data_IF_552266397483
#
_entry.id   IF_552266397483
#
_cell.length_a   1.000
_cell.length_b   1.000
_cell.length_c   1.000
_cell.angle_alpha   90.00
_cell.angle_beta   90.00
_cell.angle_gamma   90.00
#
_symmetry.space_group_name_H-M   'P 1'
#
loop_
_entity.id
_entity.type
_entity.pdbx_description
1 polymer ?
#
# COMPACT_ATOMS: atom_id res chain seq x y z
N UNK A 1 24.89 -19.93 18.25
CA UNK A 1 24.40 -19.38 17.44
C UNK A 1 23.41 -19.77 16.46
N UNK A 2 23.23 -21.08 16.30
CA UNK A 2 21.86 -21.91 15.89
C UNK A 2 20.76 -21.64 16.58
N UNK A 3 21.04 -21.57 17.57
CA UNK A 3 19.50 -21.44 18.83
C UNK A 3 18.88 -20.02 18.31
N UNK A 4 19.92 -18.89 18.30
CA UNK A 4 19.38 -17.74 18.30
C UNK A 4 18.87 -17.78 16.72
N UNK A 5 18.76 -17.97 15.88
CA UNK A 5 18.47 -17.99 14.61
C UNK A 5 17.19 -18.49 14.82
N UNK A 6 16.99 -19.65 15.32
CA UNK A 6 15.89 -20.29 15.75
C UNK A 6 14.46 -19.64 16.57
N UNK A 7 15.13 -18.86 17.35
CA UNK A 7 14.07 -18.00 18.20
C UNK A 7 13.84 -16.89 17.62
N UNK A 8 14.66 -16.27 16.31
CA UNK A 8 14.27 -15.24 15.69
C UNK A 8 12.89 -15.37 14.71
N UNK A 9 12.72 -16.86 14.24
CA UNK A 9 11.25 -17.29 13.43
C UNK A 9 10.23 -17.81 14.29
N UNK A 10 10.64 -17.70 15.28
CA UNK A 10 9.49 -17.68 16.64
C UNK A 10 8.56 -16.30 16.81
N UNK A 11 9.51 -15.08 15.94
CA UNK A 11 9.23 -13.67 16.81
C UNK A 11 8.03 -13.01 15.15
N UNK A 12 7.35 -12.55 16.10
CA UNK A 12 6.04 -11.65 15.10
C UNK A 12 7.20 -10.73 14.64
N UNK A 13 6.52 -10.56 12.98
CA UNK A 13 6.49 -9.50 11.92
C UNK A 13 5.68 -8.49 12.61
N UNK A 14 5.89 -7.41 13.20
CA UNK A 14 4.66 -6.27 13.03
C UNK A 14 4.71 -5.69 12.08
N UNK A 15 5.49 -5.33 11.26
CA UNK A 15 5.57 -4.76 9.80
C UNK A 15 4.66 -5.14 9.16
N UNK A 16 3.92 -5.92 8.95
CA UNK A 16 3.07 -6.93 8.26
C UNK A 16 1.60 -6.82 9.14
N UNK A 17 1.47 -6.04 10.16
CA UNK A 17 -0.05 -5.81 10.95
C UNK A 17 -0.98 -4.90 10.00
N UNK A 18 -0.23 -3.68 9.54
CA UNK A 18 -1.37 -3.44 8.53
C UNK A 18 -1.70 -4.23 7.21
N UNK A 19 -1.43 -4.95 6.67
CA UNK A 19 -2.08 -5.54 6.17
C UNK A 19 -3.35 -6.25 6.48
N UNK A 20 -3.35 -6.61 7.59
CA UNK A 20 -4.49 -7.26 8.55
C UNK A 20 -5.42 -6.54 9.14
N UNK A 21 -5.01 -5.27 9.40
CA UNK A 21 -5.58 -4.34 10.42
C UNK A 21 -6.91 -3.93 9.74
N UNK A 22 -7.90 -3.11 10.59
CA UNK A 22 -9.39 -3.42 10.20
C UNK A 22 -9.42 -1.94 8.87
N UNK A 23 -8.46 -0.96 8.95
CA UNK A 23 -8.20 -0.36 7.81
C UNK A 23 -7.03 -0.08 7.15
N UNK A 24 -7.30 -1.87 6.39
CA UNK A 24 -6.16 -1.81 5.49
C UNK A 24 -5.84 -1.19 4.42
N UNK A 25 -7.31 -0.66 3.18
CA UNK A 25 -7.33 -0.11 2.78
C UNK A 25 -6.39 1.64 2.94
N UNK A 26 -7.15 2.00 4.10
CA UNK A 26 -5.89 3.16 4.30
C UNK A 26 -4.17 3.32 4.66
N UNK A 27 -3.72 1.97 5.39
CA UNK A 27 -2.59 1.93 5.29
C UNK A 27 -1.49 1.38 4.01
N UNK A 28 -2.58 0.60 3.10
CA UNK A 28 -2.22 0.74 1.68
C UNK A 28 -1.60 1.37 1.32
N UNK A 29 -2.55 2.24 1.48
CA UNK A 29 -2.35 3.84 0.33
C UNK A 29 -1.19 4.63 0.45
N UNK A 30 -1.06 4.57 2.31
CA UNK A 30 0.05 5.40 2.69
C UNK A 30 1.31 4.59 2.66
N UNK A 31 1.67 2.96 2.56
CA UNK A 31 3.09 2.90 2.64
C UNK A 31 3.40 2.56 1.28
N UNK A 32 1.92 2.51 0.08
CA UNK A 32 2.65 2.62 -1.19
C UNK A 32 2.97 3.92 -1.59
N UNK A 33 2.53 5.00 -0.77
CA UNK A 33 2.75 6.31 -1.26
C UNK A 33 4.54 6.67 -0.95
N UNK A 34 4.70 6.22 0.32
CA UNK A 34 6.51 6.02 0.75
C UNK A 34 7.06 5.12 0.31
N UNK A 35 6.59 4.26 -0.12
CA UNK A 35 7.41 3.08 -1.31
C UNK A 35 7.37 4.14 -2.92
N UNK A 36 6.65 4.86 -3.74
CA UNK A 36 6.96 5.25 -4.77
C UNK A 36 8.28 6.63 -4.07
N UNK A 37 7.67 7.33 -2.85
CA UNK A 37 8.53 8.23 -2.71
C UNK A 37 9.85 7.94 -2.49
N UNK A 38 9.96 6.56 -1.74
CA UNK A 38 11.57 6.00 -1.85
C UNK A 38 12.03 5.54 -2.93
N UNK A 39 11.37 5.28 -4.02
CA UNK A 39 12.04 5.09 -5.21
C UNK A 39 12.60 6.39 -5.89
N UNK A 40 12.07 7.35 -5.68
CA UNK A 40 12.07 8.82 -6.10
C UNK A 40 13.17 9.39 -5.42
N UNK A 41 13.80 8.26 -4.31
CA UNK A 41 14.72 9.59 -3.48
C UNK A 41 14.89 10.24 -2.52
N UNK A 42 13.40 10.33 -2.32
CA UNK A 42 12.45 10.98 -0.87
C UNK A 42 12.48 10.12 0.38
N UNK A 43 12.94 9.80 0.93
CA UNK A 43 13.27 9.44 2.29
C UNK A 43 11.90 9.70 3.21
N UNK A 44 12.04 11.26 3.85
CA UNK A 44 11.59 11.85 4.77
C UNK A 44 10.21 12.60 4.09
N UNK A 45 9.10 11.89 4.81
CA UNK A 45 8.05 13.20 4.01
C UNK A 45 7.21 13.49 5.66
N UNK A 46 6.50 14.63 5.39
CA UNK A 46 5.84 15.06 6.30
C UNK A 46 4.39 14.43 6.41
N UNK A 47 3.77 14.85 7.18
CA UNK A 47 2.79 14.46 7.00
C UNK A 47 1.38 15.09 5.94
N UNK A 48 1.56 16.24 6.03
CA UNK A 48 0.64 16.92 4.60
C UNK A 48 0.87 16.30 3.89
N UNK A 49 2.40 15.70 3.37
CA UNK A 49 2.85 15.90 2.03
C UNK A 49 2.15 14.10 1.56
N UNK A 50 2.17 13.43 2.88
CA UNK A 50 1.47 11.96 2.72
C UNK A 50 0.50 12.41 2.65
N UNK A 51 -0.47 13.01 3.04
CA UNK A 51 -1.74 13.24 3.04
C UNK A 51 -2.39 13.42 1.72
N UNK A 52 -1.83 14.80 1.06
CA UNK A 52 -1.71 15.07 -0.32
C UNK A 52 -1.71 14.03 -1.17
N UNK A 53 -0.44 13.00 -1.17
CA UNK A 53 -0.42 11.93 -2.05
C UNK A 53 -1.48 10.61 -1.99
N UNK A 54 -1.43 10.67 -0.74
CA UNK A 54 -2.82 9.75 -0.68
C UNK A 54 -4.18 10.07 -1.38
N UNK A 55 -4.66 11.49 -0.73
CA UNK A 55 -5.92 11.91 -1.55
C UNK A 55 -5.68 11.90 -3.01
N UNK A 56 -4.40 12.41 -3.36
CA UNK A 56 -4.24 12.45 -5.33
C UNK A 56 -4.83 11.05 -5.71
N UNK A 57 -4.44 10.09 -4.46
CA UNK A 57 -5.29 8.25 -5.36
C UNK A 57 -6.62 8.55 -5.78
N UNK A 58 -7.24 8.94 -5.18
CA UNK A 58 -9.06 9.04 -5.16
C UNK A 58 -9.14 7.95 -4.68
N UNK A 59 -8.72 7.40 -3.73
CA UNK A 59 -9.04 6.11 -3.16
C UNK A 59 -10.14 5.81 -1.98
N UNK A 60 -9.88 7.37 -1.29
CA UNK A 60 -10.51 7.68 -0.06
C UNK A 60 -11.00 8.94 0.27
N UNK A 61 -12.27 8.69 0.20
CA UNK A 61 -13.25 10.38 -0.12
C UNK A 61 -13.61 10.48 0.88
N UNK A 62 -13.10 10.80 2.57
CA UNK A 62 -13.71 10.83 3.99
C UNK A 62 -12.55 10.75 4.27
N UNK A 63 -11.05 11.10 3.61
CA UNK A 63 -9.37 11.26 4.20
C UNK A 63 -9.42 12.31 4.86
N UNK A 64 -9.13 12.50 6.26
CA UNK A 64 -8.70 13.59 6.65
C UNK A 64 -7.05 13.72 6.99
N UNK A 65 -6.17 15.02 7.45
CA UNK A 65 -5.13 14.94 7.98
C UNK A 65 -5.09 14.55 9.47
N UNK A 66 -6.13 14.41 10.10
CA UNK A 66 -5.88 13.83 11.99
C UNK A 66 -6.06 12.33 11.88
N UNK A 67 -7.20 12.07 11.11
CA UNK A 67 -6.97 10.27 10.29
C UNK A 67 -5.28 10.03 9.89
N UNK A 68 -4.78 10.39 8.85
CA UNK A 68 -3.44 10.10 8.26
C UNK A 68 -2.38 10.44 9.18
N UNK A 69 -2.67 11.31 10.58
CA UNK A 69 -2.04 11.56 11.64
C UNK A 69 -1.93 10.55 12.36
N UNK A 70 -3.39 10.02 12.92
CA UNK A 70 -3.55 8.56 13.61
C UNK A 70 -2.99 7.36 12.74
N UNK A 71 -3.10 7.12 10.99
CA UNK A 71 -2.35 6.31 10.58
C UNK A 71 -0.83 6.16 10.59
N UNK A 72 -0.23 7.35 10.76
CA UNK A 72 1.22 7.38 10.63
C UNK A 72 1.95 7.17 11.77
N UNK A 73 1.31 7.65 13.23
CA UNK A 73 1.16 7.20 14.16
C UNK A 73 1.45 5.31 14.41
N UNK A 74 0.27 4.51 13.82
CA UNK A 74 0.18 3.58 14.33
C UNK A 74 1.15 2.52 13.42
N UNK A 75 1.68 3.26 12.15
CA UNK A 75 2.38 2.68 11.28
C UNK A 75 3.74 2.56 11.62
N UNK A 76 4.22 3.65 12.97
CA UNK A 76 5.46 3.72 13.92
C UNK A 76 4.76 2.85 14.87
N UNK A 77 4.35 2.49 15.37
CA UNK A 77 4.02 1.68 16.36
C UNK A 77 4.38 0.07 16.14
N UNK A 78 3.86 -0.15 14.60
CA UNK A 78 4.45 -1.32 13.75
C UNK A 78 5.55 -1.34 13.52
N UNK A 79 6.55 -0.71 13.48
CA UNK A 79 7.84 -0.59 13.39
C UNK A 79 8.00 0.28 11.57
N UNK A 80 6.79 0.08 10.94
CA UNK A 80 6.91 0.31 9.38
C UNK A 80 7.44 1.68 9.31
N UNK A 81 7.30 2.68 9.79
CA UNK A 81 7.86 4.04 10.38
C UNK A 81 8.94 4.74 11.09
N UNK A 82 9.71 5.16 10.92
CA UNK A 82 11.08 5.73 11.51
C UNK A 82 10.23 7.24 12.01
N UNK A 83 9.80 7.49 13.44
CA UNK A 83 9.63 9.20 12.96
C UNK A 83 10.90 10.03 13.41
N UNK A 84 10.89 11.09 13.10
CA UNK A 84 12.11 11.76 12.94
C UNK A 84 11.90 13.04 13.47
N UNK A 85 12.34 13.70 14.74
CA UNK A 85 11.74 15.27 15.23
C UNK A 85 12.62 16.36 14.42
N UNK A 86 12.29 17.03 13.10
CA UNK A 86 12.71 18.49 13.11
C UNK A 86 12.98 19.05 13.95
N UNK A 87 13.87 19.60 14.29
CA UNK A 87 14.62 20.64 15.70
C UNK A 87 14.65 22.07 14.60
N UNK A 88 14.13 22.17 13.22
CA UNK A 88 14.58 23.20 12.72
C UNK A 88 13.60 24.67 13.59
N UNK A 89 14.81 25.86 13.96
CA UNK A 89 14.02 26.69 14.87
C UNK A 89 12.99 27.43 13.65
N UNK A 90 11.63 27.06 14.66
CA UNK A 90 10.54 27.74 14.19
C UNK A 90 10.27 29.54 14.06
N UNK A 91 9.79 29.96 12.88
CA UNK A 91 9.74 31.38 12.55
C UNK A 91 8.47 31.81 13.04
N UNK A 92 7.44 31.32 13.34
CA UNK A 92 6.25 31.48 13.31
C UNK A 92 5.55 30.65 14.50
N UNK A 93 4.48 31.26 15.58
CA UNK A 93 3.74 30.41 16.38
C UNK A 93 2.59 29.21 16.30
N UNK A 94 2.46 29.24 14.34
CA UNK A 94 1.70 28.08 14.33
C UNK A 94 2.24 27.24 14.13
N UNK A 95 3.59 27.45 13.76
CA UNK A 95 5.04 26.62 13.28
C UNK A 95 5.39 25.84 14.38
N UNK A 96 5.47 26.22 15.55
CA UNK A 96 5.66 25.83 16.89
C UNK A 96 4.88 25.14 17.46
N UNK A 97 3.84 25.29 17.22
CA UNK A 97 2.89 24.00 17.35
C UNK A 97 2.67 22.85 17.21
N UNK A 98 2.78 22.85 15.64
CA UNK A 98 2.45 21.76 14.61
C UNK A 98 4.52 21.17 14.84
N UNK A 99 4.28 20.00 16.02
CA UNK A 99 5.93 19.74 16.38
C UNK A 99 5.99 18.84 14.88
N UNK A 100 7.16 19.07 14.11
CA UNK A 100 7.65 19.06 13.03
C UNK A 100 7.81 17.45 12.68
N UNK A 101 7.19 16.71 12.78
CA UNK A 101 7.85 14.63 12.72
C UNK A 101 7.83 15.29 11.14
N UNK A 102 9.27 13.82 10.78
CA UNK A 102 8.88 13.72 9.36
C UNK A 102 8.85 11.98 9.18
N UNK A 103 8.58 11.52 8.31
CA UNK A 103 8.61 9.90 8.63
C UNK A 103 9.58 9.13 7.61
N UNK A 104 10.03 8.41 7.68
CA UNK A 104 11.19 7.41 6.87
C UNK A 104 10.47 6.37 6.77
N UNK A 105 9.83 5.49 5.69
CA UNK A 105 9.74 4.01 6.16
C UNK A 105 11.14 3.10 6.32
N UNK A 106 10.65 2.09 6.94
CA UNK A 106 11.59 0.94 7.20
C UNK A 106 12.58 0.50 6.42
N UNK A 107 13.71 0.36 5.97
CA UNK A 107 14.18 -1.12 4.93
C UNK A 107 12.99 -2.40 5.38
N UNK A 108 12.72 -3.05 6.50
CA UNK A 108 11.88 -4.00 6.52
C UNK A 108 10.52 -4.07 5.59
N UNK A 109 9.97 -2.52 6.24
CA UNK A 109 8.65 -2.38 5.64
C UNK A 109 9.06 -2.25 3.82
N UNK A 110 10.35 -1.27 3.65
CA UNK A 110 10.49 -1.36 1.73
C UNK A 110 10.35 -2.39 1.25
N UNK A 111 10.93 -4.01 1.57
CA UNK A 111 11.01 -5.00 1.39
C UNK A 111 9.09 -6.08 1.12
N UNK A 112 8.85 -5.84 2.55
CA UNK A 112 7.45 -6.33 2.67
C UNK A 112 6.44 -5.64 1.39
N UNK A 113 6.91 -4.12 1.08
CA UNK A 113 5.99 -3.41 0.49
C UNK A 113 6.24 -3.76 -1.10
N UNK A 114 7.51 -3.92 -1.32
CA UNK A 114 8.28 -4.77 -2.69
C UNK A 114 7.72 -6.49 -3.55
N UNK A 115 7.12 -7.01 -1.73
CA UNK A 115 7.03 -8.38 -1.61
C UNK A 115 5.03 -8.03 -1.86
N UNK A 116 4.64 -7.64 -1.38
CA UNK A 116 3.16 -7.17 -1.78
C UNK A 116 2.81 -6.92 -3.44
N UNK A 117 3.83 -5.72 -3.38
CA UNK A 117 3.88 -5.38 -5.52
C UNK A 117 4.07 -6.70 -6.51
N UNK A 118 5.23 -7.57 -5.55
CA UNK A 118 4.81 -8.55 -6.53
C UNK A 118 4.22 -9.77 -6.68
N UNK A 119 2.93 -10.05 -5.15
CA UNK A 119 2.17 -10.56 -5.02
C UNK A 119 0.63 -9.75 -5.94
N UNK A 120 0.89 -8.37 -5.97
CA UNK A 120 -0.50 -7.77 -7.16
C UNK A 120 -0.19 -8.29 -8.36
N UNK A 121 0.99 -8.36 -8.70
CA UNK A 121 1.38 -8.74 -10.39
C UNK A 121 1.85 -10.30 -10.59
N UNK A 122 1.74 -10.99 -9.45
CA UNK A 122 1.36 -13.07 -9.49
C UNK A 122 0.46 -13.24 -9.51
N UNK A 123 -0.92 -12.28 -8.81
CA UNK A 123 -2.24 -12.49 -8.88
C UNK A 123 -2.47 -12.66 -10.90
N UNK A 124 -2.10 -12.36 -11.69
CA UNK A 124 -1.81 -12.42 -13.16
C UNK A 124 -2.34 -14.62 -13.67
N UNK A 125 -1.95 -15.17 -12.46
CA UNK A 125 -2.31 -16.76 -12.06
C UNK A 125 -3.82 -16.93 -11.94
N UNK A 126 -4.46 -16.15 -11.90
CA UNK A 126 -6.16 -16.23 -11.77
C UNK A 126 -6.76 -16.53 -13.46
N UNK A 127 -6.42 -17.68 -13.43
CA UNK A 127 -7.13 -17.99 -14.89
C UNK A 127 -6.76 -17.73 -16.31
N UNK A 128 -6.48 -18.11 -17.38
CA UNK A 128 -6.35 -17.86 -18.44
C UNK A 128 -7.58 -16.95 -19.36
N UNK A 129 -7.80 -15.80 -18.95
CA UNK A 129 -9.06 -14.71 -19.61
C UNK A 129 -8.00 -13.26 -19.46
N UNK A 130 -7.87 -12.95 -20.23
CA UNK A 130 -7.21 -11.88 -20.85
C UNK A 130 -8.66 -11.33 -21.14
N UNK A 131 -9.07 -9.54 -20.94
CA UNK A 131 -10.37 -8.81 -20.85
C UNK A 131 -10.98 -9.29 -21.97
N UNK A 132 -10.03 -9.56 -23.47
CA UNK A 132 -9.93 -9.73 -24.49
C UNK A 132 -10.95 -11.09 -24.62
N UNK A 133 -10.67 -12.15 -24.43
CA UNK A 133 -10.97 -13.52 -24.36
C UNK A 133 -12.86 -13.32 -23.63
N UNK A 134 -12.67 -12.32 -22.48
CA UNK A 134 -14.59 -12.14 -22.44
C UNK A 134 -15.29 -11.41 -23.32
N UNK A 135 -14.56 -10.15 -23.89
CA UNK A 135 -15.21 -9.59 -24.67
C UNK A 135 -15.38 -10.88 -26.17
N UNK A 136 -14.30 -11.50 -26.36
CA UNK A 136 -14.78 -12.52 -27.39
C UNK A 136 -16.03 -13.47 -26.61
N UNK A 137 -15.93 -14.38 -25.83
CA UNK A 137 -17.23 -14.92 -25.27
C UNK A 137 -18.88 -13.68 -25.10
N UNK A 138 -18.27 -12.80 -25.14
CA UNK A 138 -19.66 -11.62 -25.07
C UNK A 138 -19.89 -11.58 -26.35
N UNK A 139 -19.41 -11.32 -27.46
CA UNK A 139 -19.72 -11.44 -28.92
C UNK A 139 -20.16 -12.76 -28.98
N UNK A 140 -19.72 -13.85 -29.13
CA UNK A 140 -19.82 -15.06 -29.64
C UNK A 140 -21.16 -15.72 -28.88
N UNK A 141 -21.56 -15.07 -27.42
CA UNK A 141 -22.68 -15.14 -27.04
C UNK A 141 -24.24 -14.25 -27.72
N UNK A 142 -23.39 -13.31 -28.52
CA UNK A 142 -24.85 -11.84 -28.49
C UNK A 142 -24.74 -12.40 -29.68
N UNK A 143 -23.99 -13.32 -30.65
CA UNK A 143 -24.24 -13.93 -31.88
C UNK A 143 -25.36 -15.04 -31.73
N UNK A 144 -26.38 -15.03 -32.23
CA UNK A 144 -27.66 -16.36 -32.76
C UNK A 144 -26.84 -17.02 -33.19
N UNK A 145 -26.56 -18.60 -32.50
CA UNK A 145 -26.14 -19.61 -33.36
C UNK A 145 -26.47 -20.01 -34.79
N UNK A 146 -26.32 -19.24 -35.68
CA UNK A 146 -26.66 -19.40 -37.37
C UNK A 146 -27.17 -20.59 -37.44
N UNK A 147 -28.31 -20.91 -37.72
CA UNK A 147 -29.10 -22.17 -37.28
C UNK A 147 -28.34 -23.20 -38.57
N UNK A 148 -28.23 -24.30 -37.89
CA UNK A 148 -28.46 -25.73 -38.43
C UNK A 148 -26.90 -25.78 -39.26
N UNK A 149 -25.80 -26.96 -38.59
CA UNK A 149 -26.10 -28.27 -38.62
C UNK A 149 -24.75 -29.02 -37.05
N UNK A 150 -25.73 -29.46 -36.05
CA UNK A 150 -25.06 -30.85 -35.44
C UNK A 150 -24.77 -31.92 -35.99
N UNK A 151 -23.92 -32.25 -36.47
CA UNK A 151 -23.23 -33.86 -37.50
C UNK A 151 -24.25 -34.75 -36.85
N UNK A 152 -25.29 -35.21 -36.84
CA UNK A 152 -26.10 -36.67 -36.26
C UNK A 152 -24.79 -37.41 -36.71
N UNK A 153 -24.90 -38.41 -35.60
CA UNK A 153 -24.43 -39.68 -34.95
C UNK A 153 -23.50 -40.55 -35.82
#
# INVERSE_FOLDING_TARGET
MAVEQATSLLKAIPETSYLTAQNVGRYRCIMRFFYLQHQRLRYWLRPEDVYQGVRAMGLLPDYTLEMCQQDLNQLVEWQDLVPRHDGGRACTVEEYLRKRFRYQMTPYAVEIERLVLGLEKVRGYGGSLEPSLFETIEAALREPPAAGRFPAR
#
